data_IF_055116415832
#
_entry.id   IF_055116415832
#
_cell.length_a   1.000
_cell.length_b   1.000
_cell.length_c   1.000
_cell.angle_alpha   90.00
_cell.angle_beta   90.00
_cell.angle_gamma   90.00
#
_symmetry.space_group_name_H-M   'P 1'
#
loop_
_entity.id
_entity.type
_entity.pdbx_description
1 polymer ?
#
# COMPACT_ATOMS: atom_id res chain seq x y z
N UNK A 1 -36.36 -21.18 -12.17
CA UNK A 1 -37.25 -21.18 -11.31
C UNK A 1 -36.58 -20.90 -10.25
N UNK A 2 -37.28 -19.50 -9.40
CA UNK A 2 -36.52 -18.75 -8.78
C UNK A 2 -36.69 -19.57 -7.42
N UNK A 3 -35.61 -19.42 -6.19
CA UNK A 3 -35.33 -20.66 -4.87
C UNK A 3 -35.86 -19.22 -4.02
N UNK A 4 -36.84 -19.40 -3.96
CA UNK A 4 -36.81 -18.23 -2.36
C UNK A 4 -36.28 -19.01 -0.83
N UNK A 5 -35.01 -18.41 -0.94
CA UNK A 5 -34.02 -17.97 0.21
C UNK A 5 -33.71 -17.05 1.30
N UNK A 6 -33.59 -16.77 1.84
CA UNK A 6 -33.36 -15.70 2.70
C UNK A 6 -34.49 -14.92 3.24
N UNK A 7 -34.32 -13.38 2.90
CA UNK A 7 -35.55 -12.35 2.93
C UNK A 7 -36.81 -13.04 2.24
N UNK A 8 -36.52 -13.60 1.02
CA UNK A 8 -38.20 -13.87 0.28
C UNK A 8 -38.48 -15.68 0.66
N UNK A 9 -38.13 -15.93 1.82
CA UNK A 9 -39.02 -16.80 2.25
C UNK A 9 -40.42 -16.21 2.84
N UNK A 10 -39.99 -15.03 3.59
CA UNK A 10 -41.46 -14.42 4.01
C UNK A 10 -42.01 -13.74 3.00
N UNK A 11 -41.76 -13.54 2.04
CA UNK A 11 -42.78 -12.91 1.11
C UNK A 11 -43.60 -13.43 0.68
N UNK A 12 -45.28 -13.00 0.89
CA UNK A 12 -46.43 -13.62 0.22
C UNK A 12 -46.45 -14.08 -1.26
N UNK A 13 -47.20 -14.61 -1.88
CA UNK A 13 -46.79 -14.90 -3.04
C UNK A 13 -47.95 -13.81 -4.39
N UNK A 14 -48.66 -13.32 -4.18
CA UNK A 14 -49.43 -12.18 -4.58
C UNK A 14 -48.93 -10.55 -4.39
N UNK A 15 -47.61 -10.61 -3.81
CA UNK A 15 -45.98 -9.63 -4.09
C UNK A 15 -45.48 -9.66 -5.02
N UNK A 16 -45.44 -11.06 -5.70
CA UNK A 16 -44.54 -11.38 -7.41
C UNK A 16 -46.15 -11.90 -8.20
N UNK A 17 -46.52 -12.49 -7.80
CA UNK A 17 -47.83 -13.27 -8.68
C UNK A 17 -49.16 -12.02 -8.94
N UNK A 18 -48.76 -11.82 -9.69
CA UNK A 18 -50.38 -10.00 -9.76
C UNK A 18 -51.57 -11.11 -9.90
N UNK A 19 -52.78 -11.11 -9.64
CA UNK A 19 -54.25 -11.77 -9.99
C UNK A 19 -53.66 -13.24 -10.11
N UNK A 20 -52.36 -13.77 -8.89
CA UNK A 20 -52.33 -14.85 -9.17
C UNK A 20 -51.98 -16.09 -10.74
N UNK A 21 -50.92 -14.72 -11.34
CA UNK A 21 -50.61 -15.28 -12.50
C UNK A 21 -49.08 -15.42 -12.29
N UNK A 22 -48.90 -16.59 -12.18
CA UNK A 22 -47.29 -17.87 -11.90
C UNK A 22 -46.86 -17.86 -13.15
N UNK A 23 -47.22 -17.30 -14.41
CA UNK A 23 -46.17 -17.03 -15.52
C UNK A 23 -45.89 -16.06 -15.74
N UNK A 24 -44.35 -15.64 -16.41
CA UNK A 24 -43.35 -14.46 -16.89
C UNK A 24 -43.45 -13.87 -15.09
N UNK A 25 -43.60 -14.01 -14.24
CA UNK A 25 -42.66 -13.20 -13.41
C UNK A 25 -41.04 -13.11 -13.70
N UNK A 26 -40.55 -11.82 -13.56
CA UNK A 26 -39.32 -12.12 -13.50
C UNK A 26 -38.68 -12.34 -12.39
N UNK A 27 -37.23 -12.90 -12.53
CA UNK A 27 -36.29 -13.84 -11.90
C UNK A 27 -34.99 -12.79 -11.06
N UNK A 28 -34.88 -11.70 -11.93
CA UNK A 28 -34.12 -10.47 -12.25
C UNK A 28 -34.68 -9.96 -10.92
N UNK A 29 -33.67 -9.99 -10.46
CA UNK A 29 -33.23 -8.68 -8.94
C UNK A 29 -33.73 -7.38 -9.22
N UNK A 30 -32.89 -6.84 -10.28
CA UNK A 30 -33.02 -5.02 -10.46
C UNK A 30 -34.97 -5.39 -10.75
N UNK A 31 -35.74 -6.10 -11.67
CA UNK A 31 -36.73 -5.86 -12.16
C UNK A 31 -37.91 -6.03 -10.94
N UNK A 32 -37.11 -6.24 -9.74
CA UNK A 32 -38.54 -6.09 -8.51
C UNK A 32 -37.86 -4.96 -7.80
N UNK A 33 -36.60 -4.83 -7.50
CA UNK A 33 -35.82 -4.05 -6.91
C UNK A 33 -35.43 -2.41 -7.41
N UNK A 34 -36.03 -2.12 -8.37
CA UNK A 34 -35.72 -0.82 -9.53
C UNK A 34 -35.78 0.18 -8.92
N UNK A 35 -36.71 0.72 -7.70
CA UNK A 35 -36.95 1.61 -6.48
C UNK A 35 -35.82 1.51 -6.25
N UNK A 36 -35.50 0.26 -5.27
CA UNK A 36 -34.36 0.47 -4.12
C UNK A 36 -33.35 1.22 -5.12
N UNK A 37 -32.83 0.59 -6.43
CA UNK A 37 -31.22 0.13 -6.88
C UNK A 37 -31.14 2.41 -7.27
N UNK A 38 -32.79 2.08 -7.02
CA UNK A 38 -32.54 4.00 -8.04
C UNK A 38 -32.28 5.16 -7.01
N UNK A 39 -32.59 4.38 -6.14
CA UNK A 39 -32.81 5.66 -4.67
C UNK A 39 -31.98 5.28 -3.64
N UNK A 40 -31.13 4.16 -3.71
CA UNK A 40 -29.78 4.15 -2.76
C UNK A 40 -28.88 5.08 -3.14
N UNK A 41 -28.31 5.88 -2.04
CA UNK A 41 -27.19 6.93 -2.36
C UNK A 41 -25.85 6.34 -1.39
N UNK A 42 -25.70 5.68 -1.00
CA UNK A 42 -24.68 4.52 0.05
C UNK A 42 -24.24 3.46 -0.49
N UNK A 43 -23.68 2.68 -1.41
CA UNK A 43 -23.39 3.40 -2.38
C UNK A 43 -24.58 3.95 -3.71
N UNK A 44 -24.34 5.23 -4.55
CA UNK A 44 -25.33 5.64 -5.12
C UNK A 44 -25.07 4.76 -6.95
N UNK A 45 -25.81 3.47 -6.82
CA UNK A 45 -25.92 2.74 -8.05
C UNK A 45 -25.62 3.33 -8.75
N UNK A 46 -26.36 4.01 -9.57
CA UNK A 46 -26.88 4.93 -10.46
C UNK A 46 -25.79 5.79 -10.91
N UNK A 47 -25.13 6.56 -10.23
CA UNK A 47 -23.98 7.80 -10.13
C UNK A 47 -22.47 6.77 -10.62
N UNK A 48 -22.35 5.42 -10.08
CA UNK A 48 -21.61 4.38 -9.83
C UNK A 48 -21.56 3.81 -11.11
N UNK A 49 -23.24 3.65 -11.56
CA UNK A 49 -22.80 3.13 -12.87
C UNK A 49 -22.73 1.27 -12.25
N UNK A 50 -23.29 0.84 -11.23
CA UNK A 50 -23.21 -0.69 -11.06
C UNK A 50 -23.89 -1.52 -11.99
N UNK A 51 -23.29 -2.88 -11.90
CA UNK A 51 -24.15 -3.89 -12.59
C UNK A 51 -25.29 -3.93 -12.02
N UNK A 52 -26.63 -4.32 -12.74
CA UNK A 52 -28.34 -4.80 -12.36
C UNK A 52 -27.79 -6.39 -12.04
N UNK A 53 -26.51 -6.97 -11.78
CA UNK A 53 -26.06 -8.31 -11.44
C UNK A 53 -26.40 -8.00 -9.66
N UNK A 54 -27.66 -7.94 -8.88
CA UNK A 54 -27.09 -7.57 -7.63
C UNK A 54 -26.54 -8.71 -6.74
N UNK A 55 -26.51 -9.84 -7.08
CA UNK A 55 -25.86 -10.97 -6.39
C UNK A 55 -24.56 -10.46 -6.20
N UNK A 56 -22.99 -9.68 -7.19
CA UNK A 56 -22.39 -9.51 -7.27
C UNK A 56 -22.04 -8.95 -5.93
N UNK A 57 -22.70 -8.40 -5.43
CA UNK A 57 -22.15 -7.58 -4.17
C UNK A 57 -23.26 -7.84 -2.84
N UNK A 58 -24.96 -8.00 -2.89
CA UNK A 58 -25.84 -8.37 -1.75
C UNK A 58 -26.30 -10.37 -2.10
N UNK A 59 -26.93 -10.68 -0.73
CA UNK A 59 -27.35 -11.74 -0.92
C UNK A 59 -29.07 -11.59 -0.61
N UNK A 60 -29.23 -12.89 -0.81
CA UNK A 60 -30.79 -13.16 -0.62
C UNK A 60 -31.15 -12.84 0.97
N UNK A 61 -29.94 -13.30 1.80
CA UNK A 61 -30.41 -13.27 3.54
C UNK A 61 -30.43 -11.68 3.70
N UNK A 62 -29.68 -10.93 3.13
CA UNK A 62 -30.17 -9.30 3.84
C UNK A 62 -28.94 -8.40 2.35
N UNK A 63 -29.53 -7.49 2.27
CA UNK A 63 -29.24 -6.38 1.27
C UNK A 63 -27.58 -5.83 1.85
N UNK A 64 -27.61 -5.41 3.76
CA UNK A 64 -26.59 -5.00 3.80
C UNK A 64 -26.07 -6.28 5.27
N UNK A 65 -24.86 -6.40 5.23
CA UNK A 65 -23.67 -5.73 4.12
C UNK A 65 -23.39 -6.15 2.94
N UNK A 66 -23.27 -5.24 2.53
CA UNK A 66 -22.33 -5.84 0.89
C UNK A 66 -20.96 -6.83 1.23
N UNK A 67 -20.79 -7.26 -0.05
CA UNK A 67 -19.52 -7.77 -0.21
C UNK A 67 -18.87 -7.66 -1.53
N UNK A 68 -18.13 -6.87 -1.53
CA UNK A 68 -17.11 -6.55 -3.37
C UNK A 68 -15.99 -7.67 -3.13
N UNK A 69 -15.68 -8.23 -4.26
CA UNK A 69 -14.46 -9.07 -4.63
C UNK A 69 -13.22 -7.87 -5.15
N UNK A 70 -12.47 -6.96 -4.22
CA UNK A 70 -11.82 -6.65 -4.69
C UNK A 70 -10.41 -7.74 -5.62
N UNK A 71 -10.42 -8.52 -5.03
CA UNK A 71 -9.55 -9.47 -6.09
C UNK A 71 -9.32 -9.54 -7.44
N UNK A 72 -10.68 -9.26 -8.22
CA UNK A 72 -11.39 -9.52 -9.43
C UNK A 72 -10.65 -7.87 -9.71
N UNK A 73 -10.01 -7.22 -9.61
CA UNK A 73 -10.18 -5.14 -9.73
C UNK A 73 -8.47 -5.42 -9.70
N UNK A 74 -7.93 -4.18 -10.90
CA UNK A 74 -6.67 -3.76 -10.73
C UNK A 74 -5.81 -3.24 -9.54
N UNK A 75 -7.00 -3.33 -8.06
CA UNK A 75 -6.14 -3.27 -6.80
C UNK A 75 -6.46 -3.83 -6.21
N UNK A 76 -6.25 -5.30 -5.79
CA UNK A 76 -6.48 -5.69 -5.12
C UNK A 76 -6.02 -5.75 -3.63
N UNK A 77 -7.18 -5.62 -2.79
CA UNK A 77 -7.12 -5.25 -0.76
C UNK A 77 -6.05 -6.31 -0.28
N UNK A 78 -4.88 -5.74 -0.05
CA UNK A 78 -3.55 -6.34 0.18
C UNK A 78 -2.83 -5.84 1.50
N UNK A 79 -2.59 -6.86 2.72
CA UNK A 79 -1.75 -6.30 3.97
C UNK A 79 -3.36 -5.44 5.04
N UNK A 80 -2.52 -4.07 4.50
CA UNK A 80 -3.04 -3.15 5.63
C UNK A 80 -4.29 -2.35 5.19
N UNK A 81 -4.33 -2.89 3.50
CA UNK A 81 -5.46 -2.36 3.21
C UNK A 81 -7.11 -3.34 2.97
N UNK A 82 -7.15 -4.50 4.06
CA UNK A 82 -7.79 -5.43 3.49
C UNK A 82 -9.16 -4.75 4.47
N UNK A 83 -9.04 -4.08 5.59
CA UNK A 83 -9.85 -3.37 6.74
C UNK A 83 -10.54 -1.89 5.87
N UNK A 84 -9.85 -1.70 4.92
CA UNK A 84 -10.44 -0.11 4.66
C UNK A 84 -11.84 -0.23 4.12
N UNK A 85 -12.45 0.45 4.43
CA UNK A 85 -14.10 1.10 4.13
C UNK A 85 -13.85 1.68 2.43
N UNK A 86 -14.85 1.75 1.85
CA UNK A 86 -15.53 1.99 1.02
C UNK A 86 -15.27 2.90 0.39
N UNK A 87 -15.83 4.24 1.72
CA UNK A 87 -15.57 5.72 1.90
C UNK A 87 -14.15 6.15 1.76
N UNK A 88 -12.90 5.10 1.98
CA UNK A 88 -11.74 5.89 2.46
C UNK A 88 -10.97 5.66 0.90
N UNK A 89 -11.27 5.31 0.10
CA UNK A 89 -10.83 5.53 -1.25
C UNK A 89 -11.82 5.69 -2.36
N UNK A 90 -13.34 5.85 -2.41
CA UNK A 90 -13.93 6.09 -2.96
C UNK A 90 -14.99 7.54 -2.70
N UNK A 91 -14.08 8.56 -2.48
CA UNK A 91 -14.77 9.42 -2.26
C UNK A 91 -15.65 10.25 -3.25
N UNK A 92 -16.42 10.96 -2.26
CA UNK A 92 -17.97 11.08 -2.76
C UNK A 92 -19.08 10.11 -3.69
N UNK A 93 -18.52 8.90 -3.41
CA UNK A 93 -19.13 7.62 -3.67
C UNK A 93 -19.04 7.46 -5.37
N UNK A 94 -17.66 7.96 -5.46
CA UNK A 94 -17.21 7.82 -6.89
C UNK A 94 -16.42 6.41 -6.73
N UNK A 95 -16.96 5.74 -7.17
CA UNK A 95 -15.97 4.16 -7.84
C UNK A 95 -15.36 3.72 -8.90
N UNK A 96 -15.58 4.62 -10.02
CA UNK A 96 -14.52 4.97 -11.21
C UNK A 96 -13.26 6.12 -11.15
N UNK A 97 -12.16 5.79 -11.33
CA UNK A 97 -11.47 6.64 -11.11
C UNK A 97 -10.14 6.72 -10.04
N UNK A 98 -10.53 5.39 -9.30
CA UNK A 98 -9.52 5.70 -8.04
C UNK A 98 -8.55 5.51 -8.26
N UNK A 99 -7.27 6.54 -8.06
CA UNK A 99 -6.28 6.01 -7.94
C UNK A 99 -5.14 4.35 -7.48
N UNK A 100 -4.57 4.02 -8.30
CA UNK A 100 -3.66 2.50 -7.87
C UNK A 100 -2.39 3.14 -7.50
N UNK A 101 -1.93 4.49 -7.82
CA UNK A 101 -0.82 4.56 -7.27
C UNK A 101 -0.74 4.87 -5.98
N UNK A 102 0.74 4.23 -4.81
CA UNK A 102 0.29 4.78 -3.93
C UNK A 102 0.71 5.63 -3.11
N UNK A 103 1.60 6.63 -4.56
CA UNK A 103 1.83 8.05 -4.16
C UNK A 103 0.67 9.18 -4.10
N UNK A 104 -0.37 8.54 -5.12
CA UNK A 104 -1.59 9.38 -5.27
C UNK A 104 -2.42 9.28 -4.01
N UNK A 105 -2.38 8.56 -2.90
CA UNK A 105 -3.40 8.04 -1.79
C UNK A 105 -2.42 8.49 -0.74
N UNK A 106 -0.97 8.54 -0.77
CA UNK A 106 0.12 8.79 0.38
C UNK A 106 1.22 9.84 0.20
N UNK A 107 0.63 10.68 -0.45
CA UNK A 107 1.69 12.04 -0.68
C UNK A 107 1.74 12.41 1.05
N UNK A 108 1.15 12.64 1.73
CA UNK A 108 1.01 13.28 3.14
C UNK A 108 2.35 12.38 3.95
N UNK A 109 2.10 10.97 3.76
CA UNK A 109 3.46 10.16 4.28
C UNK A 109 4.20 10.16 2.80
N UNK A 110 4.45 10.14 2.28
CA UNK A 110 5.85 9.99 1.22
C UNK A 110 6.47 11.94 1.82
N UNK A 111 6.02 12.97 2.54
CA UNK A 111 6.53 14.12 2.31
C UNK A 111 6.76 14.42 4.06
N UNK A 112 6.08 13.36 5.02
CA UNK A 112 6.27 13.52 6.13
C UNK A 112 7.27 13.12 6.31
N UNK A 113 8.71 12.03 6.20
CA UNK A 113 9.53 11.97 6.59
C UNK A 113 10.71 12.96 6.74
N UNK A 114 11.59 13.04 7.13
CA UNK A 114 12.75 13.92 7.54
C UNK A 114 14.17 13.26 7.50
N UNK A 115 13.97 12.07 7.73
CA UNK A 115 15.05 10.65 7.46
C UNK A 115 14.76 9.27 7.19
N UNK A 116 14.87 9.17 5.81
CA UNK A 116 15.29 9.84 4.59
C UNK A 116 13.69 10.64 4.64
N UNK A 117 14.51 11.95 4.43
CA UNK A 117 13.64 13.13 3.43
C UNK A 117 12.88 12.83 2.04
N UNK A 118 12.34 12.16 1.97
CA UNK A 118 12.16 11.31 0.48
C UNK A 118 11.74 12.52 -0.55
N UNK A 119 11.40 13.77 -0.43
CA UNK A 119 11.37 14.78 -0.94
C UNK A 119 12.82 15.33 -1.58
N UNK A 120 13.24 15.66 -0.57
CA UNK A 120 14.82 16.12 -0.60
C UNK A 120 15.78 15.36 -1.21
N UNK A 121 15.42 14.24 -1.05
CA UNK A 121 16.38 13.05 -1.93
C UNK A 121 15.79 12.76 -3.41
N UNK A 122 14.50 13.41 -3.69
CA UNK A 122 14.21 13.11 -5.07
C UNK A 122 14.00 11.38 -5.00
N UNK A 123 13.34 10.71 -3.89
CA UNK A 123 12.80 9.25 -4.27
C UNK A 123 11.91 9.17 -5.01
N UNK A 124 11.57 7.89 -6.19
CA UNK A 124 10.75 7.88 -6.79
C UNK A 124 10.09 7.29 -5.98
N UNK A 125 8.02 7.39 -6.77
CA UNK A 125 6.99 6.98 -6.36
C UNK A 125 6.63 5.31 -6.04
N UNK A 126 7.81 4.65 -6.79
CA UNK A 126 7.89 3.34 -6.31
C UNK A 126 8.34 2.78 -4.88
N UNK A 127 6.51 3.23 -4.07
CA UNK A 127 7.04 2.86 -2.52
C UNK A 127 7.36 1.35 -2.55
N UNK A 128 6.92 0.51 -2.94
CA UNK A 128 7.69 -0.76 -2.75
C UNK A 128 8.61 -1.14 -2.90
N UNK A 129 9.79 -0.40 -3.63
CA UNK A 129 11.38 -0.86 -3.42
C UNK A 129 11.74 -0.65 -1.94
N UNK A 130 11.03 0.07 -0.96
CA UNK A 130 11.28 0.61 0.67
C UNK A 130 10.24 -0.43 1.16
N UNK A 131 9.23 -0.06 1.44
CA UNK A 131 8.26 -0.60 2.10
C UNK A 131 7.65 -1.51 1.67
N UNK A 132 6.42 -1.96 2.55
CA UNK A 132 5.38 -3.25 2.55
C UNK A 132 4.53 -3.32 2.64
N UNK A 133 3.15 -3.92 2.12
CA UNK A 133 2.16 -3.56 1.95
C UNK A 133 1.17 -3.72 3.08
N UNK A 134 2.20 -3.96 4.34
CA UNK A 134 1.61 -4.54 5.86
C UNK A 134 1.94 -2.95 6.74
N UNK A 135 2.84 -2.18 6.32
CA UNK A 135 3.52 -1.23 7.32
C UNK A 135 4.46 -0.58 6.65
N UNK A 136 4.55 0.75 6.68
CA UNK A 136 5.86 1.38 6.06
C UNK A 136 6.76 1.58 7.41
N UNK A 137 6.83 1.05 8.25
CA UNK A 137 8.24 0.24 9.39
C UNK A 137 7.98 -0.87 9.77
N UNK A 138 9.18 -1.55 9.74
CA UNK A 138 10.51 -1.54 8.97
C UNK A 138 10.87 -0.93 7.65
N UNK A 139 11.22 -0.25 6.75
CA UNK A 139 11.44 0.28 5.42
C UNK A 139 12.48 -0.83 5.54
N UNK A 140 13.14 -1.85 4.42
CA UNK A 140 14.14 -2.20 3.69
C UNK A 140 14.43 -1.41 2.78
N UNK A 141 15.84 -1.61 2.58
CA UNK A 141 16.72 -1.64 0.93
C UNK A 141 17.83 -1.72 1.06
N UNK A 142 18.09 -2.02 -0.44
CA UNK A 142 18.98 -2.67 -0.80
C UNK A 142 20.16 -2.04 -1.02
N UNK A 143 20.94 -1.64 0.03
CA UNK A 143 21.84 -0.92 0.06
C UNK A 143 23.32 -2.00 -0.49
N UNK A 144 23.59 -3.05 0.00
CA UNK A 144 24.29 -3.91 -0.41
C UNK A 144 25.53 -4.39 -1.45
N UNK A 145 24.00 -4.43 -2.14
CA UNK A 145 24.30 -4.78 -3.54
C UNK A 145 24.57 -3.45 -4.39
N UNK A 146 24.11 -2.59 -3.86
CA UNK A 146 24.79 -1.08 -5.11
C UNK A 146 25.67 -0.50 -4.33
N UNK A 147 25.75 -0.36 -2.99
CA UNK A 147 27.00 0.65 -2.01
C UNK A 147 27.79 0.02 -1.47
N UNK A 148 27.89 0.29 -0.50
CA UNK A 148 28.88 -0.09 0.14
C UNK A 148 28.40 -0.79 1.53
N UNK A 149 28.92 -2.06 1.79
CA UNK A 149 28.28 -3.38 2.17
C UNK A 149 28.44 -3.28 3.86
N UNK A 150 27.31 -2.52 4.06
CA UNK A 150 26.85 -2.39 6.13
C UNK A 150 25.86 -3.46 6.26
N UNK A 151 25.20 -4.20 5.94
CA UNK A 151 24.11 -5.20 6.12
C UNK A 151 25.03 -6.45 6.45
N UNK A 152 26.30 -6.64 6.44
CA UNK A 152 26.84 -7.98 5.97
C UNK A 152 28.29 -7.20 6.94
N UNK A 153 29.06 -8.43 7.88
CA UNK A 153 30.47 -8.21 8.19
C UNK A 153 30.17 -7.67 9.09
N UNK A 154 31.28 -7.14 9.64
CA UNK A 154 31.18 -6.00 11.39
C UNK A 154 30.14 -5.19 11.58
N UNK A 155 29.74 -4.46 10.49
CA UNK A 155 28.69 -3.56 10.69
C UNK A 155 27.31 -3.82 10.51
N UNK A 156 27.09 -5.29 10.34
CA UNK A 156 25.69 -6.16 10.36
C UNK A 156 25.04 -5.71 11.65
N UNK A 157 23.75 -5.79 11.62
CA UNK A 157 22.59 -5.35 12.77
C UNK A 157 23.81 -3.74 13.55
N UNK A 158 24.46 -3.10 13.28
CA UNK A 158 25.24 -2.19 14.33
C UNK A 158 24.30 -0.87 14.42
N UNK A 159 23.67 -0.66 13.06
CA UNK A 159 23.21 0.55 13.38
C UNK A 159 21.56 0.82 12.87
N UNK A 160 20.66 1.92 13.10
CA UNK A 160 19.49 1.99 13.38
C UNK A 160 18.62 2.67 12.56
N UNK A 161 19.56 3.73 11.80
CA UNK A 161 19.27 4.73 11.00
C UNK A 161 20.24 4.90 9.45
N UNK A 162 19.45 5.21 8.58
CA UNK A 162 20.40 5.78 7.10
C UNK A 162 21.04 6.92 7.90
N UNK A 163 21.11 7.84 8.84
CA UNK A 163 21.34 8.77 9.05
C UNK A 163 22.38 8.57 10.05
N UNK A 164 23.01 8.00 10.68
CA UNK A 164 23.63 7.19 11.44
C UNK A 164 25.58 7.12 10.28
N UNK A 165 25.44 6.63 9.01
CA UNK A 165 26.39 7.45 8.46
C UNK A 165 25.62 8.16 7.42
N UNK A 166 24.88 8.55 6.92
CA UNK A 166 24.45 9.40 6.11
C UNK A 166 23.81 10.73 6.89
N UNK A 167 24.73 11.80 7.19
CA UNK A 167 24.92 12.76 7.91
C UNK A 167 23.94 14.14 7.54
N UNK A 168 23.93 13.82 6.17
CA UNK A 168 23.43 15.32 5.54
C UNK A 168 22.45 14.47 5.09
N UNK A 169 20.91 15.17 5.32
CA UNK A 169 19.44 14.78 4.75
C UNK A 169 19.41 15.03 3.46
N UNK A 170 20.23 16.00 2.86
CA UNK A 170 19.89 16.35 1.32
C UNK A 170 20.56 16.27 0.47
N UNK A 171 22.02 15.41 0.99
CA UNK A 171 22.93 14.42 0.26
C UNK A 171 23.83 13.51 0.75
N UNK A 172 22.90 12.40 0.26
CA UNK A 172 22.97 10.84 0.96
C UNK A 172 24.24 10.66 0.23
N UNK A 173 25.34 10.83 -0.54
CA UNK A 173 26.22 11.05 -1.17
C UNK A 173 27.58 11.30 0.06
N UNK A 174 27.34 12.34 0.82
CA UNK A 174 28.37 12.50 1.59
C UNK A 174 27.40 11.42 3.35
N UNK A 175 28.81 10.86 3.55
CA UNK A 175 28.67 9.93 4.58
C UNK A 175 30.11 10.46 5.40
N UNK A 176 29.53 9.69 7.06
CA UNK A 176 30.41 9.71 7.84
C UNK A 176 30.97 8.50 8.64
N UNK A 177 32.00 7.76 8.07
CA UNK A 177 32.62 6.46 8.97
C UNK A 177 33.35 7.13 9.92
N UNK A 178 33.87 8.19 9.86
CA UNK A 178 34.95 8.35 11.41
C UNK A 178 34.30 8.56 12.57
N UNK A 179 33.05 8.85 12.76
CA UNK A 179 32.16 9.24 13.40
C UNK A 179 31.80 7.94 14.58
N UNK A 180 32.10 6.87 14.54
CA UNK A 180 31.67 5.91 14.99
C UNK A 180 33.06 5.18 15.94
N UNK A 181 32.87 4.35 16.59
CA UNK A 181 33.53 4.12 18.03
C UNK A 181 34.74 2.60 17.60
N UNK A 182 34.31 2.50 16.24
CA UNK A 182 34.75 1.21 16.10
C UNK A 182 36.22 1.87 14.58
N UNK A 183 35.90 2.97 13.96
CA UNK A 183 36.47 3.58 13.08
C UNK A 183 37.80 5.21 13.86
N UNK A 184 37.91 4.72 15.10
CA UNK A 184 38.80 5.92 15.82
C UNK A 184 40.18 5.47 15.09
N UNK A 185 40.60 7.30 15.28
CA UNK A 185 41.52 7.68 14.25
C UNK A 185 42.82 6.86 14.77
N UNK A 186 43.17 6.41 16.03
CA UNK A 186 44.43 6.01 16.69
C UNK A 186 44.75 4.17 15.93
N UNK A 187 43.53 3.80 16.18
CA UNK A 187 43.17 2.34 15.76
C UNK A 187 44.07 2.14 14.62
N UNK A 188 42.55 2.65 13.92
CA UNK A 188 42.73 2.83 12.06
C UNK A 188 44.18 3.59 11.59
N UNK A 189 44.73 4.38 12.31
CA UNK A 189 46.25 4.69 11.76
C UNK A 189 46.81 3.60 12.11
N UNK A 190 46.66 2.96 13.26
CA UNK A 190 47.36 1.85 13.10
C UNK A 190 47.33 0.22 12.33
N UNK A 191 46.30 0.11 12.25
CA UNK A 191 46.00 -0.82 11.48
C UNK A 191 46.70 -0.47 9.91
N UNK A 192 46.39 1.08 9.49
CA UNK A 192 47.57 1.14 8.23
C UNK A 192 48.33 1.59 7.89
N UNK A 193 48.97 1.35 8.84
CA UNK A 193 50.49 1.90 8.93
C UNK A 193 51.48 1.61 7.82
N UNK A 194 51.13 0.58 6.89
CA UNK A 194 52.02 -0.08 5.94
C UNK A 194 51.35 0.56 4.75
N UNK A 195 50.13 1.83 4.47
CA UNK A 195 49.43 1.95 3.59
C UNK A 195 49.59 3.42 3.34
N UNK A 196 50.69 3.82 2.06
CA UNK A 196 51.62 4.74 2.09
C UNK A 196 49.82 5.78 1.61
N UNK A 197 48.86 5.28 0.68
CA UNK A 197 47.86 6.13 0.55
C UNK A 197 46.70 6.52 1.34
N UNK A 198 46.99 5.25 2.16
CA UNK A 198 45.70 6.02 3.67
C UNK A 198 45.46 7.46 3.99
N UNK A 199 44.38 7.61 4.46
CA UNK A 199 43.60 9.54 4.94
C UNK A 199 42.96 8.73 5.90
N UNK A 200 43.09 9.35 6.77
CA UNK A 200 41.68 9.39 8.06
C UNK A 200 40.33 10.39 7.70
N UNK A 201 39.93 10.06 6.80
CA UNK A 201 39.03 10.82 6.34
C UNK A 201 37.89 9.71 5.90
N UNK A 202 36.61 9.77 5.58
CA UNK A 202 35.40 8.94 5.05
C UNK A 202 35.58 8.62 4.01
N UNK A 203 35.66 9.75 3.12
CA UNK A 203 36.21 9.53 1.38
C UNK A 203 37.24 8.77 0.71
N UNK A 204 38.29 8.90 1.49
CA UNK A 204 39.18 7.97 1.25
C UNK A 204 39.23 6.28 1.56
N UNK A 205 38.24 6.38 2.66
CA UNK A 205 38.02 4.93 2.84
C UNK A 205 37.44 4.26 1.89
N UNK A 206 36.69 4.61 0.64
CA UNK A 206 36.30 3.99 -0.07
C UNK A 206 37.35 3.49 -1.16
N UNK A 207 38.22 4.05 -1.16
CA UNK A 207 39.10 3.97 -2.41
C UNK A 207 40.17 2.33 -2.14
N UNK A 208 40.26 2.29 -0.59
CA UNK A 208 40.65 1.00 -0.42
C UNK A 208 39.76 -0.22 0.41
N UNK A 209 38.95 0.42 0.68
CA UNK A 209 37.36 -0.53 0.84
C UNK A 209 36.12 -0.85 0.05
N UNK A 210 36.67 -0.85 -1.81
CA UNK A 210 35.92 -0.93 -2.57
C UNK A 210 34.41 -1.58 -2.44
N UNK A 211 33.47 -0.91 -2.84
CA UNK A 211 32.07 -1.58 -3.62
C UNK A 211 32.34 -3.05 -4.08
N UNK A 212 31.21 -4.11 -3.70
CA UNK A 212 31.30 -4.81 -4.70
C UNK A 212 31.26 -4.59 -6.23
#
# INVERSE_FOLDING_TARGET
RFPLSGAHLAVACNQCHVNNQYAGTSMDCFSCHQTAYERTTNPNHVAANFSQDCASCHTTAAWQPSTFDHSRTRFPLLGAHVTTTCTQCHVNNRYAGTPTDCFACHQADFQRPTNPNHVTLNFAHDCTACHTLNAWLPATFDHDSQYFRIYSGKHREKWQSCATCHVNATNYQFFECINCHEHDKTRMDDKHRNRQDYQYNSQACYRCHPRV
#
